data_IF_652738779530
#
_entry.id   IF_652738779530
#
_cell.length_a   1.000
_cell.length_b   1.000
_cell.length_c   1.000
_cell.angle_alpha   90.00
_cell.angle_beta   90.00
_cell.angle_gamma   90.00
#
_symmetry.space_group_name_H-M   'P 1'
#
loop_
_entity.id
_entity.type
_entity.pdbx_description
1 polymer ?
#
# COMPACT_ATOMS: atom_id res chain seq x y z
N UNK A 1 5.42 22.69 -39.31
CA UNK A 1 4.69 22.63 -38.11
C UNK A 1 4.01 21.79 -37.46
N UNK A 2 3.40 21.13 -37.92
CA UNK A 2 1.84 20.62 -36.81
C UNK A 2 2.57 19.64 -36.30
N UNK A 3 3.30 18.51 -36.49
CA UNK A 3 3.74 17.46 -36.23
C UNK A 3 5.00 17.34 -34.95
N UNK A 4 5.35 18.56 -35.06
CA UNK A 4 6.52 18.99 -34.03
C UNK A 4 5.82 19.62 -32.48
N UNK A 5 4.64 20.40 -33.10
CA UNK A 5 3.91 20.87 -31.53
C UNK A 5 3.13 19.70 -30.95
N UNK A 6 2.91 18.55 -31.64
CA UNK A 6 1.96 17.17 -31.59
C UNK A 6 3.23 16.47 -30.66
N UNK A 7 3.81 16.62 -30.68
CA UNK A 7 5.57 15.71 -29.96
C UNK A 7 5.69 16.20 -28.48
N UNK A 8 5.77 17.78 -28.80
CA UNK A 8 5.74 18.53 -27.56
C UNK A 8 4.41 18.30 -26.61
N UNK A 9 3.33 18.32 -26.69
CA UNK A 9 2.00 17.75 -25.96
C UNK A 9 1.94 16.29 -25.23
N UNK A 10 2.48 15.36 -26.53
CA UNK A 10 2.90 14.31 -25.96
C UNK A 10 3.85 13.60 -24.73
N UNK A 11 5.25 14.58 -24.93
CA UNK A 11 6.21 14.77 -24.11
C UNK A 11 5.24 15.05 -22.96
N UNK A 12 4.78 16.33 -22.60
CA UNK A 12 4.57 17.10 -21.39
C UNK A 12 3.51 16.51 -20.90
N UNK A 13 2.34 15.79 -21.47
CA UNK A 13 1.49 14.69 -20.59
C UNK A 13 2.17 13.71 -20.14
N UNK A 14 2.92 12.85 -21.05
CA UNK A 14 4.01 11.70 -20.38
C UNK A 14 4.47 12.37 -19.12
N UNK A 15 5.03 12.97 -19.09
CA UNK A 15 6.22 13.77 -18.32
C UNK A 15 5.10 14.09 -16.94
N UNK A 16 3.77 14.56 -16.91
CA UNK A 16 2.84 15.01 -16.00
C UNK A 16 2.21 13.76 -15.46
N UNK A 17 1.77 12.57 -16.51
CA UNK A 17 1.60 11.42 -16.08
C UNK A 17 2.37 10.62 -15.04
N UNK A 18 3.84 10.67 -15.31
CA UNK A 18 5.21 10.20 -14.46
C UNK A 18 5.25 10.70 -13.15
N UNK A 19 4.50 12.35 -13.14
CA UNK A 19 4.96 12.86 -11.72
C UNK A 19 4.03 12.40 -11.16
N UNK A 20 3.16 12.14 -11.59
CA UNK A 20 1.50 12.12 -10.65
C UNK A 20 1.57 10.84 -10.32
N UNK A 21 1.93 9.43 -11.11
CA UNK A 21 2.49 8.19 -10.28
C UNK A 21 2.94 7.72 -9.20
N UNK A 22 4.44 9.08 -9.35
CA UNK A 22 5.81 8.97 -8.47
C UNK A 22 4.84 9.59 -7.37
N UNK A 23 4.44 10.72 -7.68
CA UNK A 23 3.39 10.94 -5.98
C UNK A 23 2.83 10.17 -5.27
N UNK A 24 1.73 9.17 -6.25
CA UNK A 24 0.89 8.10 -5.89
C UNK A 24 1.66 7.63 -5.15
N UNK A 25 2.68 6.76 -5.76
CA UNK A 25 3.32 5.66 -5.14
C UNK A 25 4.25 5.94 -3.71
N UNK A 26 4.58 7.35 -3.39
CA UNK A 26 5.01 7.87 -2.34
C UNK A 26 4.56 7.57 -1.12
N UNK A 27 3.18 7.72 -0.94
CA UNK A 27 2.18 7.47 0.54
C UNK A 27 1.77 6.33 1.00
N UNK A 28 2.64 4.98 0.82
CA UNK A 28 2.41 4.04 1.53
C UNK A 28 3.18 4.42 2.86
N UNK A 29 2.11 4.96 3.77
CA UNK A 29 2.66 5.15 5.16
C UNK A 29 2.90 4.07 5.37
N UNK A 30 4.40 3.70 5.84
CA UNK A 30 4.80 2.65 6.56
C UNK A 30 4.32 2.81 8.25
N UNK A 31 4.09 4.35 8.51
CA UNK A 31 3.17 4.38 9.61
C UNK A 31 2.02 3.29 9.93
N UNK A 32 1.54 3.64 9.41
CA UNK A 32 -0.15 3.04 9.48
C UNK A 32 0.29 1.25 9.08
N UNK A 33 1.38 1.03 8.68
CA UNK A 33 1.73 -0.65 8.91
C UNK A 33 1.94 -0.98 10.35
N UNK A 34 2.40 0.09 10.93
CA UNK A 34 3.08 -0.70 12.58
C UNK A 34 2.05 -0.45 13.10
N UNK A 35 1.48 0.44 13.01
CA UNK A 35 -0.21 0.47 14.33
C UNK A 35 -1.06 -0.55 13.71
N UNK A 36 -0.64 -1.31 12.63
CA UNK A 36 -1.86 -2.43 12.78
C UNK A 36 -1.30 -3.49 13.73
N UNK A 37 -1.80 -3.79 14.76
CA UNK A 37 -1.62 -4.90 15.96
C UNK A 37 -1.50 -6.10 15.26
N UNK A 38 -0.27 -7.01 15.93
CA UNK A 38 0.35 -8.34 15.38
C UNK A 38 -1.04 -9.35 15.25
N UNK A 39 -0.78 -10.13 14.35
CA UNK A 39 -1.60 -11.21 14.55
C UNK A 39 -2.81 -10.74 13.03
N UNK A 40 -3.87 -11.89 12.80
CA UNK A 40 -5.27 -11.85 12.16
C UNK A 40 -6.29 -12.11 12.08
N UNK A 41 -7.27 -11.94 11.61
CA UNK A 41 -8.98 -12.00 12.32
C UNK A 41 -9.39 -13.50 11.92
N UNK A 42 -9.67 -14.08 13.01
CA UNK A 42 -10.23 -15.52 12.84
C UNK A 42 -11.54 -15.41 11.78
N UNK A 43 -11.94 -15.47 10.83
CA UNK A 43 -13.11 -15.69 9.73
C UNK A 43 -14.45 -16.18 10.45
N UNK A 44 -13.98 -17.35 11.26
CA UNK A 44 -15.47 -17.96 11.98
C UNK A 44 -16.05 -16.73 13.29
N UNK A 45 -14.89 -16.20 14.02
CA UNK A 45 -15.27 -15.72 15.60
C UNK A 45 -15.59 -14.22 15.47
N UNK A 46 -14.38 -14.09 13.96
CA UNK A 46 -14.04 -12.39 14.28
C UNK A 46 -13.27 -11.81 15.08
N UNK A 47 -12.97 -12.56 15.79
CA UNK A 47 -11.67 -12.93 17.37
C UNK A 47 -10.31 -12.69 16.27
N UNK A 48 -9.66 -11.91 17.31
CA UNK A 48 -8.16 -12.21 16.88
C UNK A 48 -7.20 -12.54 17.41
N UNK A 49 -6.61 -13.33 16.55
CA UNK A 49 -5.20 -14.29 16.65
C UNK A 49 -3.93 -13.99 16.31
N UNK A 50 -3.20 -13.99 17.64
CA UNK A 50 -1.80 -14.36 17.70
C UNK A 50 -1.10 -15.72 17.64
N UNK A 51 -0.04 -15.71 17.15
CA UNK A 51 0.86 -16.91 17.12
C UNK A 51 1.82 -16.75 18.78
N UNK A 52 1.65 -17.26 20.05
CA UNK A 52 2.43 -17.17 20.97
C UNK A 52 4.11 -17.75 20.55
N UNK A 53 4.88 -17.14 20.81
CA UNK A 53 6.30 -17.27 19.78
C UNK A 53 6.86 -18.26 20.96
N UNK A 54 6.70 -18.55 22.30
CA UNK A 54 7.12 -19.40 23.28
C UNK A 54 6.44 -21.06 23.34
N UNK A 55 5.36 -21.30 22.72
CA UNK A 55 4.52 -22.05 22.56
C UNK A 55 3.94 -22.84 21.01
N UNK A 56 4.22 -21.84 20.04
CA UNK A 56 4.05 -21.86 18.76
C UNK A 56 2.59 -22.22 18.62
N UNK A 57 1.55 -21.84 18.77
CA UNK A 57 -0.05 -22.19 19.51
C UNK A 57 -0.37 -20.74 19.15
N UNK A 58 -1.70 -21.18 18.24
CA UNK A 58 -2.35 -19.94 18.27
C UNK A 58 -3.39 -19.46 19.39
N UNK A 59 -3.52 -18.45 19.43
CA UNK A 59 -3.89 -17.98 20.88
C UNK A 59 -4.89 -16.75 20.58
N UNK A 60 -6.34 -16.66 21.18
CA UNK A 60 -7.51 -15.60 20.92
C UNK A 60 -6.76 -14.48 22.07
N UNK A 61 -6.36 -12.96 21.11
CA UNK A 61 -5.84 -11.98 21.92
C UNK A 61 -7.69 -11.05 22.17
N UNK A 62 -7.75 -11.11 23.46
CA UNK A 62 -8.79 -10.27 23.93
C UNK A 62 -8.73 -8.99 23.57
#
# INVERSE_FOLDING_TARGET
MITTISLVVNIAAIAFLALNLRKKNTQINIAEVRERPAGFIDFKTGRRVEINQATRKEEFVS
#
